data_IF_480039008997
#
_entry.id   IF_480039008997
#
_cell.length_a   1.000
_cell.length_b   1.000
_cell.length_c   1.000
_cell.angle_alpha   90.00
_cell.angle_beta   90.00
_cell.angle_gamma   90.00
#
_symmetry.space_group_name_H-M   'P 1'
#
loop_
_entity.id
_entity.type
_entity.pdbx_description
1 polymer ?
#
# COMPACT_ATOMS: atom_id res chain seq x y z
N UNK A 1 -15.57 -10.29 -10.43
CA UNK A 1 -16.22 -9.98 -11.63
C UNK A 1 -17.39 -10.55 -11.24
N UNK A 2 -17.84 -11.57 -10.38
CA UNK A 2 -19.39 -12.21 -10.02
C UNK A 2 -20.38 -11.10 -9.33
N UNK A 3 -19.11 -10.88 -8.37
CA UNK A 3 -20.00 -9.72 -8.12
C UNK A 3 -20.39 -8.43 -8.10
N UNK A 4 -19.31 -8.08 -9.28
CA UNK A 4 -19.27 -6.53 -9.81
C UNK A 4 -19.10 -6.84 -11.51
N UNK A 5 -20.49 -7.23 -12.22
CA UNK A 5 -20.16 -7.62 -13.74
C UNK A 5 -20.12 -6.16 -14.49
N UNK A 6 -20.21 -5.21 -14.19
CA UNK A 6 -19.77 -4.01 -14.85
C UNK A 6 -18.24 -3.65 -14.71
N UNK A 7 -17.55 -4.15 -13.24
CA UNK A 7 -16.21 -3.41 -13.70
C UNK A 7 -15.55 -4.07 -14.63
N UNK A 8 -14.59 -3.43 -15.36
CA UNK A 8 -14.00 -3.57 -16.18
C UNK A 8 -12.36 -3.69 -15.54
N UNK A 9 -12.17 -4.53 -15.78
CA UNK A 9 -10.56 -4.79 -14.75
C UNK A 9 -9.77 -4.74 -16.34
N UNK A 10 -9.16 -3.98 -16.42
CA UNK A 10 -8.10 -3.49 -17.89
C UNK A 10 -6.54 -4.20 -17.25
N UNK A 11 -6.22 -4.27 -16.57
CA UNK A 11 -4.53 -4.92 -15.88
C UNK A 11 -4.40 -5.22 -14.55
N UNK A 12 -3.81 -6.03 -14.10
CA UNK A 12 -3.16 -6.43 -12.95
C UNK A 12 -1.35 -6.88 -13.12
N UNK A 13 -0.82 -6.13 -12.17
CA UNK A 13 0.65 -6.41 -11.70
C UNK A 13 0.89 -7.18 -10.65
N UNK A 14 1.83 -7.71 -10.22
CA UNK A 14 2.51 -7.88 -8.91
C UNK A 14 3.47 -6.56 -8.88
N UNK A 15 3.27 -6.04 -7.56
CA UNK A 15 3.85 -5.03 -6.48
C UNK A 15 5.82 -4.77 -6.78
N UNK A 16 6.27 -6.02 -7.28
CA UNK A 16 7.82 -6.28 -7.05
C UNK A 16 8.11 -5.88 -7.92
N UNK A 17 9.05 -4.73 -8.13
CA UNK A 17 9.99 -4.36 -9.22
C UNK A 17 11.27 -4.29 -8.98
N UNK A 18 11.70 -4.81 -10.09
CA UNK A 18 13.49 -5.59 -9.91
C UNK A 18 14.53 -4.09 -10.70
N UNK A 19 13.42 -3.30 -12.06
CA UNK A 19 14.46 -2.30 -12.28
C UNK A 19 13.68 -1.19 -12.66
N UNK A 20 14.01 0.12 -12.74
CA UNK A 20 13.54 1.20 -13.72
C UNK A 20 12.38 0.40 -14.79
N UNK A 21 13.02 -0.08 -15.79
CA UNK A 21 12.29 -1.40 -17.19
C UNK A 21 10.98 -1.06 -16.41
N UNK A 22 10.79 -2.09 -15.77
CA UNK A 22 9.49 -2.53 -15.14
C UNK A 22 8.71 -1.69 -14.98
N UNK A 23 9.18 -0.45 -14.26
CA UNK A 23 8.11 0.80 -13.91
C UNK A 23 7.91 1.23 -15.14
N UNK A 24 9.04 1.54 -16.16
CA UNK A 24 7.98 2.42 -17.10
C UNK A 24 7.49 1.43 -18.59
N UNK A 25 7.64 0.16 -18.78
CA UNK A 25 6.34 -0.80 -19.08
C UNK A 25 5.43 -0.48 -18.21
N UNK A 26 4.85 -0.34 -17.04
CA UNK A 26 3.73 -0.03 -16.13
C UNK A 26 3.37 1.34 -16.76
N UNK A 27 3.80 2.41 -16.77
CA UNK A 27 3.96 3.93 -17.30
C UNK A 27 3.24 4.11 -18.93
N UNK A 28 3.93 3.02 -19.67
CA UNK A 28 3.32 2.66 -20.92
C UNK A 28 1.92 2.13 -21.08
N UNK A 29 1.84 1.01 -20.40
CA UNK A 29 0.48 0.49 -20.05
C UNK A 29 -0.52 1.18 -19.33
N UNK A 30 -0.34 1.65 -18.86
CA UNK A 30 -1.20 3.12 -18.08
C UNK A 30 -1.28 3.95 -19.26
N UNK A 31 -0.68 4.23 -19.91
CA UNK A 31 -1.20 5.04 -21.07
C UNK A 31 -1.86 4.70 -21.91
N UNK A 32 -1.76 3.51 -22.84
CA UNK A 32 -2.26 2.64 -23.49
C UNK A 32 -3.85 1.98 -22.82
N UNK A 33 -4.01 1.85 -21.73
CA UNK A 33 -4.85 1.28 -21.18
C UNK A 33 -5.69 2.40 -20.57
N UNK A 34 -5.17 3.47 -20.23
CA UNK A 34 -6.48 4.77 -19.43
C UNK A 34 -7.11 4.31 -18.97
N UNK A 35 -6.76 3.71 -17.31
CA UNK A 35 -7.83 3.09 -16.48
C UNK A 35 -8.55 4.26 -15.52
N UNK A 36 -9.47 4.42 -15.38
CA UNK A 36 -10.08 5.49 -14.21
C UNK A 36 -9.60 5.25 -13.05
N UNK A 37 -9.27 4.13 -12.60
CA UNK A 37 -8.62 3.50 -11.17
C UNK A 37 -7.89 3.07 -10.66
N UNK A 38 -6.18 3.44 -10.56
CA UNK A 38 -5.23 2.63 -10.25
C UNK A 38 -5.08 1.88 -8.41
N UNK A 39 -5.01 0.84 -7.89
CA UNK A 39 -4.95 0.55 -6.84
C UNK A 39 -3.47 0.32 -7.00
N UNK A 40 -2.81 0.93 -5.94
CA UNK A 40 -1.32 0.46 -5.17
C UNK A 40 -1.15 -0.24 -3.91
N UNK A 41 -0.35 -1.63 -3.98
CA UNK A 41 -0.10 -2.09 -2.49
C UNK A 41 1.39 -2.36 -2.26
N UNK A 42 1.87 -1.49 -2.95
CA UNK A 42 3.79 -1.85 -2.97
C UNK A 42 4.21 -1.53 -1.32
N UNK A 43 3.27 -0.75 -0.94
CA UNK A 43 4.05 -0.21 0.90
C UNK A 43 4.93 1.04 0.58
N UNK A 44 4.72 1.84 1.86
CA UNK A 44 5.63 3.35 1.91
C UNK A 44 6.93 2.44 2.33
N UNK A 45 7.75 3.97 1.76
CA UNK A 45 7.43 4.94 0.83
C UNK A 45 7.68 4.90 -0.57
N UNK A 46 7.27 3.58 -1.22
CA UNK A 46 7.78 3.29 -2.10
C UNK A 46 6.38 3.37 -3.04
N UNK A 47 4.85 3.38 -2.61
CA UNK A 47 4.01 3.74 -3.34
C UNK A 47 3.72 4.76 -3.55
N UNK A 48 4.09 6.14 -2.70
CA UNK A 48 3.31 6.93 -3.08
C UNK A 48 4.37 8.05 -4.03
N UNK A 49 5.67 7.57 -3.80
CA UNK A 49 6.47 7.95 -4.91
C UNK A 49 6.09 7.44 -6.29
N UNK A 50 5.81 6.03 -6.26
CA UNK A 50 5.21 5.46 -7.63
C UNK A 50 3.80 6.20 -8.23
N UNK A 51 2.94 6.38 -7.22
CA UNK A 51 1.85 7.24 -7.35
C UNK A 51 2.43 8.59 -7.92
N UNK A 52 2.90 9.04 -7.09
CA UNK A 52 3.22 10.67 -7.79
C UNK A 52 4.02 10.77 -9.68
N UNK A 53 4.40 9.61 -9.45
CA UNK A 53 5.20 9.66 -10.60
C UNK A 53 4.19 8.99 -11.83
N UNK A 54 3.81 8.18 -11.94
CA UNK A 54 2.54 7.55 -12.25
C UNK A 54 1.27 8.59 -12.99
N UNK A 55 0.89 9.33 -11.91
CA UNK A 55 -0.13 10.30 -11.67
C UNK A 55 0.20 11.83 -13.30
N UNK A 56 1.82 11.44 -13.09
CA UNK A 56 1.95 12.75 -14.16
C UNK A 56 2.27 12.08 -15.63
N UNK A 57 2.36 10.65 -15.53
CA UNK A 57 2.11 10.35 -17.07
C UNK A 57 0.47 10.39 -17.63
N UNK A 58 -0.17 9.60 -16.37
CA UNK A 58 -1.77 9.38 -16.72
C UNK A 58 -2.82 10.06 -16.02
N UNK A 59 -3.88 10.87 -15.81
CA UNK A 59 -4.43 11.33 -15.09
C UNK A 59 -5.38 10.76 -14.51
N UNK A 60 -5.76 9.91 -13.25
CA UNK A 60 -6.67 8.70 -13.31
C UNK A 60 -6.87 9.17 -11.46
N UNK A 61 -7.62 8.21 -10.78
CA UNK A 61 -7.85 7.91 -9.32
C UNK A 61 -6.93 7.14 -8.99
N UNK A 62 -5.96 7.51 -8.47
CA UNK A 62 -4.77 6.40 -7.26
C UNK A 62 -5.17 6.52 -5.97
N UNK A 63 -5.21 5.19 -5.65
CA UNK A 63 -5.42 4.49 -4.12
C UNK A 63 -4.73 3.88 -3.69
N UNK A 64 -3.69 3.94 -2.73
CA UNK A 64 -2.75 3.33 -1.96
C UNK A 64 -3.44 2.58 -0.92
N UNK A 65 -3.47 1.10 -0.80
CA UNK A 65 -4.04 -0.17 -0.73
C UNK A 65 -2.85 -0.56 0.14
N UNK A 66 -2.80 -0.22 1.70
CA UNK A 66 -1.96 -0.84 2.57
C UNK A 66 -2.39 -1.91 3.12
N UNK A 67 -1.84 -2.55 4.25
CA UNK A 67 -1.86 -4.01 4.85
C UNK A 67 -3.73 -4.60 4.79
N UNK A 68 -4.88 -3.47 4.92
CA UNK A 68 -5.96 -3.76 4.42
C UNK A 68 -6.28 -4.47 3.46
N UNK A 69 -5.67 -4.28 2.37
CA UNK A 69 -5.85 -4.98 1.65
C UNK A 69 -5.46 -6.75 1.42
N UNK A 70 -4.38 -7.19 2.04
CA UNK A 70 -3.73 -8.27 2.63
C UNK A 70 -4.93 -8.91 3.38
N UNK A 71 -5.70 -8.55 4.59
CA UNK A 71 -6.60 -8.89 5.25
C UNK A 71 -8.07 -9.26 4.57
N UNK A 72 -7.91 -7.65 3.43
CA UNK A 72 -9.34 -8.49 2.71
C UNK A 72 -9.18 -9.74 1.78
N UNK A 73 -8.20 -10.06 1.46
CA UNK A 73 -7.68 -10.79 0.10
C UNK A 73 -7.46 -12.20 1.24
N UNK A 74 -7.56 -11.98 2.40
CA UNK A 74 -7.00 -13.72 2.83
C UNK A 74 -5.96 -13.99 3.31
N UNK A 75 -4.39 -13.44 2.85
CA UNK A 75 -3.69 -13.53 2.86
C UNK A 75 -2.85 -13.36 4.07
N UNK A 76 -3.40 -12.25 4.81
CA UNK A 76 -3.26 -11.85 6.21
C UNK A 76 -4.38 -12.20 7.66
N UNK A 77 -4.05 -12.84 8.42
CA UNK A 77 -5.36 -13.10 8.84
C UNK A 77 -5.47 -11.98 10.18
N UNK A 78 -6.86 -11.30 10.31
CA UNK A 78 -7.21 -10.34 11.02
C UNK A 78 -6.52 -10.74 12.56
N UNK A 79 -6.33 -9.84 13.40
CA UNK A 79 -6.07 -9.81 14.86
C UNK A 79 -7.09 -10.19 15.24
N UNK A 80 -7.18 -11.50 16.56
CA UNK A 80 -8.59 -11.78 17.52
C UNK A 80 -8.99 -10.75 17.73
N UNK A 81 -10.22 -10.59 18.00
CA UNK A 81 -11.40 -9.94 18.40
C UNK A 81 -10.82 -9.14 19.60
N UNK A 82 -10.68 -10.15 20.76
CA UNK A 82 -9.59 -9.28 21.54
C UNK A 82 -8.90 -8.06 21.33
N UNK A 83 -7.61 -8.38 20.90
CA UNK A 83 -6.87 -7.06 20.09
C UNK A 83 -7.02 -6.10 19.82
N UNK A 84 -8.58 -6.43 18.98
CA UNK A 84 -9.10 -5.22 18.16
C UNK A 84 -9.76 -5.01 18.97
N UNK A 85 -10.27 -4.96 20.01
CA UNK A 85 -11.34 -4.43 21.14
C UNK A 85 -10.63 -3.09 21.83
N UNK A 86 -8.98 -3.66 22.16
CA UNK A 86 -7.62 -3.11 22.81
C UNK A 86 -7.28 -1.80 22.04
N UNK A 87 -7.76 -2.40 20.93
CA UNK A 87 -6.77 -1.09 20.35
C UNK A 87 -5.53 -1.69 19.77
N UNK A 88 -4.87 -2.83 20.13
CA UNK A 88 -3.36 -3.70 20.03
C UNK A 88 -3.23 -4.19 18.55
N UNK A 89 -3.85 -3.95 17.84
CA UNK A 89 -4.09 -4.86 16.53
C UNK A 89 -2.47 -4.50 15.83
N UNK A 90 -2.32 -3.62 15.73
CA UNK A 90 -0.82 -2.70 15.43
C UNK A 90 0.44 -4.16 16.20
N UNK A 91 0.06 -3.97 17.66
CA UNK A 91 1.25 -5.04 18.73
C UNK A 91 0.68 -6.43 17.78
N UNK A 92 -0.33 -7.08 17.29
CA UNK A 92 -0.59 -8.40 16.93
C UNK A 92 0.23 -8.43 15.79
N UNK A 93 0.13 -7.40 14.77
CA UNK A 93 0.79 -7.55 13.33
C UNK A 93 2.29 -7.70 13.61
N UNK A 94 2.70 -6.78 14.65
CA UNK A 94 4.45 -6.70 14.84
C UNK A 94 4.79 -8.42 15.45
N UNK A 95 3.97 -8.83 16.38
CA UNK A 95 4.19 -10.36 16.79
C UNK A 95 4.10 -11.30 15.44
N UNK A 96 3.37 -11.04 14.95
CA UNK A 96 3.82 -11.75 13.44
C UNK A 96 4.62 -11.80 12.19
N UNK A 97 4.73 -10.75 12.67
CA UNK A 97 6.00 -9.92 11.54
C UNK A 97 6.95 -9.12 12.16
N UNK A 98 8.20 -9.64 12.71
CA UNK A 98 8.92 -8.95 13.23
C UNK A 98 9.75 -7.92 12.62
N UNK A 99 10.10 -8.18 11.28
CA UNK A 99 10.69 -7.50 9.81
C UNK A 99 9.77 -5.66 10.27
N UNK A 100 8.79 -6.08 10.58
CA UNK A 100 7.66 -4.41 10.81
C UNK A 100 8.40 -3.22 11.90
N UNK A 101 9.11 -4.08 12.95
CA UNK A 101 9.66 -2.99 13.82
C UNK A 101 10.50 -2.05 13.40
N UNK A 102 11.12 -2.00 11.82
CA UNK A 102 12.06 -1.23 11.32
C UNK A 102 11.24 -0.01 10.74
N UNK A 103 10.47 -0.19 10.33
CA UNK A 103 9.25 0.96 10.44
C UNK A 103 8.59 1.65 11.43
N UNK A 104 8.56 0.92 12.62
CA UNK A 104 7.96 1.75 13.47
C UNK A 104 8.87 2.37 14.31
N UNK A 105 10.04 2.11 14.29
CA UNK A 105 11.27 3.49 14.58
C UNK A 105 11.15 4.71 14.08
N UNK A 106 10.26 4.67 13.16
CA UNK A 106 10.05 6.24 12.88
C UNK A 106 9.25 6.89 13.17
N UNK A 107 8.14 6.35 13.73
CA UNK A 107 7.34 6.14 15.10
C UNK A 107 7.58 6.74 16.33
N UNK A 108 8.49 5.84 16.57
CA UNK A 108 9.21 6.82 18.05
C UNK A 108 10.31 7.62 18.06
N UNK A 109 10.74 7.50 17.06
CA UNK A 109 11.79 9.06 15.93
C UNK A 109 10.38 10.13 16.27
N UNK A 110 10.06 10.22 15.56
CA UNK A 110 8.44 11.38 15.49
C UNK A 110 8.10 11.86 16.94
N UNK A 111 7.52 10.38 17.58
CA UNK A 111 7.12 10.99 18.61
C UNK A 111 8.62 11.62 19.54
N UNK A 112 9.49 11.06 19.70
CA UNK A 112 10.81 11.98 20.30
C UNK A 112 10.82 13.62 20.25
N UNK A 113 10.87 13.58 18.40
CA UNK A 113 11.01 14.60 17.88
C UNK A 113 9.67 15.54 18.54
N UNK A 114 8.68 15.22 18.19
CA UNK A 114 7.80 16.29 18.86
C UNK A 114 7.24 16.31 20.01
N UNK A 115 7.97 15.74 21.24
CA UNK A 115 7.68 16.19 22.49
C UNK A 115 9.24 17.12 23.15
N UNK A 116 10.47 16.85 22.15
CA UNK A 116 11.77 17.70 22.00
C UNK A 116 11.79 19.31 21.13
N UNK A 117 10.39 19.48 20.82
CA UNK A 117 9.87 20.58 19.96
C UNK A 117 11.42 20.43 18.97
N UNK A 118 11.49 19.21 18.16
CA UNK A 118 12.75 19.68 16.67
C UNK A 118 12.11 19.50 15.99
N UNK A 119 10.69 19.58 15.63
CA UNK A 119 10.03 19.72 14.39
C UNK A 119 10.17 20.97 13.73
#
# INVERSE_FOLDING_TARGET
KKEYPLLSIVGYRNGFFKNEEEINELEEELIEKKPDFVFIATGFPFQEKLMARLWKKHAATYLSLGGSFDVYTGTVKRAPLFFQKLGLEWLYRLMKQPSRIKRQYVLFKFVWQYYTHQL
#
